data_IF_913437119457
#
_entry.id   IF_913437119457
#
_cell.length_a   1.000
_cell.length_b   1.000
_cell.length_c   1.000
_cell.angle_alpha   90.00
_cell.angle_beta   90.00
_cell.angle_gamma   90.00
#
_symmetry.space_group_name_H-M   'P 1'
#
loop_
_entity.id
_entity.type
_entity.pdbx_description
1 polymer ?
#
# COMPACT_ATOMS: atom_id res chain seq x y z
N UNK A 1 -5.65 35.56 94.37
CA UNK A 1 -5.08 34.92 95.26
C UNK A 1 -4.11 33.62 94.71
N UNK A 2 -2.78 34.13 94.66
CA UNK A 2 -2.23 32.57 95.11
C UNK A 2 -3.08 30.91 95.08
N UNK A 3 -2.43 30.15 94.19
CA UNK A 3 -1.68 29.17 94.40
C UNK A 3 -1.73 28.22 93.14
N UNK A 4 -0.74 27.85 92.19
CA UNK A 4 -0.38 26.35 91.71
C UNK A 4 -0.30 25.66 92.39
N UNK A 5 -0.86 24.32 91.63
CA UNK A 5 -0.35 23.12 91.88
C UNK A 5 -1.03 21.61 91.44
N UNK A 6 -0.15 21.47 90.39
CA UNK A 6 -0.20 20.54 89.58
C UNK A 6 -0.03 19.04 90.33
N UNK A 7 -0.74 17.76 90.26
CA UNK A 7 -0.33 16.69 90.33
C UNK A 7 -0.96 15.67 89.72
N UNK A 8 -0.04 14.84 89.04
CA UNK A 8 -0.48 13.16 88.10
C UNK A 8 -0.58 12.36 88.49
N UNK A 9 -1.48 11.31 88.77
CA UNK A 9 -1.20 9.87 88.67
C UNK A 9 -1.98 8.81 87.69
N UNK A 10 -2.10 8.72 87.32
CA UNK A 10 -2.67 6.92 86.64
C UNK A 10 -3.31 6.36 86.69
N UNK A 11 -4.87 6.43 86.06
CA UNK A 11 -5.12 4.52 85.88
C UNK A 11 -6.37 5.28 84.76
N UNK A 12 -6.90 4.49 84.08
CA UNK A 12 -6.57 3.26 83.24
C UNK A 12 -7.60 2.83 81.93
N UNK A 13 -7.26 2.14 81.19
CA UNK A 13 -7.68 1.30 80.29
C UNK A 13 -8.35 2.13 78.98
N UNK A 14 -8.35 1.54 77.65
CA UNK A 14 -8.88 1.22 76.46
C UNK A 14 -8.40 2.81 75.25
N UNK A 15 -8.50 2.58 74.04
CA UNK A 15 -8.16 1.18 73.83
C UNK A 15 -8.27 2.11 72.05
N UNK A 16 -6.94 1.96 71.09
CA UNK A 16 -7.24 1.80 69.51
C UNK A 16 -8.28 2.82 68.81
N UNK A 17 -7.17 3.80 67.78
CA UNK A 17 -7.44 3.22 66.05
C UNK A 17 -7.23 5.11 65.59
N UNK A 18 -5.79 5.14 65.69
CA UNK A 18 -5.42 4.81 64.09
C UNK A 18 -5.43 6.03 62.78
N UNK A 19 -4.53 6.05 62.34
CA UNK A 19 -4.49 7.26 61.58
C UNK A 19 -4.76 6.32 59.87
N UNK A 20 -5.41 7.44 59.05
CA UNK A 20 -4.59 7.47 57.52
C UNK A 20 -5.43 8.24 56.40
N UNK A 21 -4.79 9.02 55.78
CA UNK A 21 -5.74 9.86 54.90
C UNK A 21 -5.73 8.41 53.73
N UNK A 22 -6.85 9.25 52.98
CA UNK A 22 -7.57 8.21 51.63
C UNK A 22 -8.22 8.98 50.88
N UNK A 23 -6.88 9.38 49.61
CA UNK A 23 -7.31 9.74 48.45
C UNK A 23 -8.37 8.82 47.74
N UNK A 24 -9.27 9.48 47.46
CA UNK A 24 -10.20 8.79 46.91
C UNK A 24 -9.70 8.22 45.55
N UNK A 25 -9.01 7.14 44.88
CA UNK A 25 -8.84 6.44 43.35
C UNK A 25 -9.82 6.46 43.30
N UNK A 26 -11.02 7.03 42.39
CA UNK A 26 -12.04 6.10 41.45
C UNK A 26 -11.74 5.58 40.52
N UNK A 27 -11.35 4.31 40.81
CA UNK A 27 -11.38 2.82 40.11
C UNK A 27 -12.49 2.54 39.87
N UNK A 28 -13.46 1.85 38.57
CA UNK A 28 -14.51 1.44 38.56
C UNK A 28 -14.69 0.21 39.33
N UNK A 29 -14.98 0.23 40.85
CA UNK A 29 -14.83 -0.71 42.05
C UNK A 29 -16.27 -0.94 42.64
N UNK A 30 -16.86 -1.28 41.75
CA UNK A 30 -18.42 -2.41 42.23
C UNK A 30 -18.65 -1.34 43.71
N UNK A 31 -19.11 -0.38 43.90
CA UNK A 31 -20.67 0.21 44.77
C UNK A 31 -21.43 0.84 43.81
N UNK A 32 -22.56 -0.33 44.14
CA UNK A 32 -23.86 0.81 43.73
C UNK A 32 -24.80 0.28 43.00
N UNK A 33 -25.56 -1.19 43.89
CA UNK A 33 -26.93 -1.84 43.22
C UNK A 33 -27.72 -1.21 42.70
N UNK A 34 -27.21 -0.84 40.74
CA UNK A 34 -28.04 -1.04 39.93
C UNK A 34 -28.13 -1.77 38.87
N UNK A 35 -29.62 -2.71 38.21
CA UNK A 35 -29.44 -3.72 37.53
C UNK A 35 -28.80 -3.06 36.15
N UNK A 36 -28.20 -3.47 35.63
CA UNK A 36 -27.77 -3.34 33.69
C UNK A 36 -26.69 -1.79 33.50
N UNK A 37 -25.71 -1.15 34.22
CA UNK A 37 -25.08 -0.54 34.38
C UNK A 37 -23.84 -1.25 33.26
N UNK A 38 -24.13 -0.79 32.08
CA UNK A 38 -23.70 -1.58 30.69
C UNK A 38 -21.99 -1.28 30.85
N UNK A 39 -21.28 -1.92 31.36
CA UNK A 39 -19.31 -1.94 31.01
C UNK A 39 -18.97 -1.89 29.72
N UNK A 40 -19.97 -2.47 29.07
CA UNK A 40 -19.20 -2.79 27.17
C UNK A 40 -18.38 -1.73 27.04
N UNK A 41 -17.18 -1.99 26.80
CA UNK A 41 -16.67 -0.83 25.71
C UNK A 41 -16.21 -1.30 24.09
N UNK A 42 -17.08 -0.34 23.76
CA UNK A 42 -17.36 -0.52 22.04
C UNK A 42 -16.04 0.25 21.58
N UNK A 43 -14.92 -1.26 21.14
CA UNK A 43 -13.56 -0.97 20.68
C UNK A 43 -13.76 -0.96 18.69
N UNK A 44 -13.28 -0.24 18.27
CA UNK A 44 -13.88 0.50 16.71
C UNK A 44 -12.75 0.65 16.13
N UNK A 45 -12.16 -0.04 15.05
CA UNK A 45 -11.27 0.38 14.01
C UNK A 45 -11.97 1.01 12.86
N UNK A 46 -11.40 2.26 12.45
CA UNK A 46 -11.13 2.86 11.52
C UNK A 46 -10.02 2.66 10.16
N UNK A 47 -10.60 2.18 9.16
CA UNK A 47 -9.24 2.54 8.05
C UNK A 47 -9.16 3.49 6.93
N UNK A 48 -8.01 3.99 6.86
CA UNK A 48 -7.76 5.16 6.34
C UNK A 48 -6.70 4.96 4.64
N UNK A 49 -7.17 5.63 3.71
CA UNK A 49 -6.35 5.20 2.43
C UNK A 49 -5.98 7.00 1.76
N UNK A 50 -5.31 7.65 2.92
CA UNK A 50 -5.08 8.97 2.22
C UNK A 50 -3.53 8.93 2.04
N UNK A 51 -2.33 7.88 1.84
CA UNK A 51 -1.20 7.91 1.43
C UNK A 51 -0.97 7.38 -0.32
N UNK A 52 -1.55 8.85 -0.87
CA UNK A 52 -1.39 8.48 -2.11
C UNK A 52 -1.31 10.31 -2.45
N UNK A 53 -1.30 10.31 -3.87
CA UNK A 53 -0.98 11.58 -4.45
C UNK A 53 -1.89 12.70 -4.35
N UNK A 54 -3.01 12.22 -3.82
CA UNK A 54 -4.50 13.14 -3.87
C UNK A 54 -4.51 13.52 -2.37
N UNK A 55 -3.44 13.07 -1.54
CA UNK A 55 -3.28 13.63 -0.07
C UNK A 55 -5.19 13.50 0.80
N UNK A 56 -6.14 12.43 -0.24
CA UNK A 56 -7.24 13.07 0.50
C UNK A 56 -7.25 11.30 0.62
N UNK A 57 -8.66 11.10 1.99
CA UNK A 57 -8.93 9.41 1.92
C UNK A 57 -9.94 8.88 0.94
N UNK A 58 -9.06 7.97 0.39
CA UNK A 58 -9.94 7.18 -0.70
C UNK A 58 -10.09 5.90 -0.85
N UNK A 59 -10.21 5.55 0.96
CA UNK A 59 -10.63 4.07 1.41
C UNK A 59 -12.24 3.61 0.84
N UNK A 60 -13.02 4.26 1.25
CA UNK A 60 -14.67 4.33 0.73
C UNK A 60 -14.86 3.85 -0.71
N UNK A 61 -14.16 4.15 -1.40
CA UNK A 61 -13.72 4.03 -3.55
C UNK A 61 -13.08 3.04 -3.75
N UNK A 62 -11.88 3.09 -3.20
CA UNK A 62 -10.99 2.02 -3.58
C UNK A 62 -10.82 0.49 -3.16
N UNK A 63 -11.19 0.64 -1.79
CA UNK A 63 -10.71 -0.76 -1.02
C UNK A 63 -12.54 -1.17 -1.10
N UNK A 64 -12.68 -2.81 -1.71
CA UNK A 64 -14.16 -3.26 -1.63
C UNK A 64 -13.23 -4.99 -0.23
N UNK A 65 -12.47 -4.87 0.19
CA UNK A 65 -12.01 -5.51 1.21
C UNK A 65 -11.20 -5.33 2.18
N UNK A 66 -11.33 -5.67 2.83
CA UNK A 66 -10.36 -5.69 4.51
C UNK A 66 -10.11 -6.89 5.33
N UNK A 67 -9.06 -7.59 5.96
CA UNK A 67 -8.94 -8.27 6.84
C UNK A 67 -8.05 -7.62 7.90
N UNK A 68 -8.91 -7.52 9.34
CA UNK A 68 -7.99 -7.24 10.27
C UNK A 68 -7.29 -8.15 11.38
N UNK A 69 -6.42 -8.17 10.99
CA UNK A 69 -5.51 -9.29 12.62
C UNK A 69 -4.98 -8.00 13.62
N UNK A 70 -5.17 -8.67 14.69
CA UNK A 70 -4.29 -7.93 15.64
C UNK A 70 -3.90 -9.41 16.58
N UNK A 71 -2.89 -9.31 16.71
CA UNK A 71 -1.65 -9.83 17.44
C UNK A 71 -1.36 -9.14 19.08
N UNK A 72 -1.28 -9.95 20.10
CA UNK A 72 -0.91 -9.29 21.41
C UNK A 72 0.95 -9.28 22.05
N UNK A 73 0.61 -8.46 22.73
CA UNK A 73 2.10 -7.89 23.32
C UNK A 73 3.30 -9.34 22.53
N UNK A 74 2.82 -10.56 22.60
CA UNK A 74 3.59 -12.08 22.50
C UNK A 74 4.27 -11.94 21.43
N UNK A 75 3.17 -11.45 20.41
CA UNK A 75 3.43 -11.60 18.60
C UNK A 75 2.28 -12.71 18.57
N UNK A 76 1.31 -13.02 19.24
CA UNK A 76 0.45 -14.14 19.11
C UNK A 76 -0.98 -13.78 18.41
N UNK A 77 -1.75 -14.52 17.17
CA UNK A 77 -2.98 -13.73 17.09
C UNK A 77 -3.88 -14.37 17.79
N UNK A 78 -4.61 -12.92 18.27
CA UNK A 78 -5.76 -12.87 19.01
C UNK A 78 -6.53 -13.31 18.69
N UNK A 79 -6.95 -12.36 17.79
CA UNK A 79 -8.60 -11.95 16.67
C UNK A 79 -8.08 -11.45 15.52
N UNK A 80 -9.10 -12.25 14.46
CA UNK A 80 -8.89 -11.43 13.44
C UNK A 80 -10.62 -11.24 12.68
N UNK A 81 -10.55 -10.71 11.91
CA UNK A 81 -12.25 -10.14 11.09
C UNK A 81 -11.67 -9.24 9.48
N UNK A 82 -12.64 -10.55 8.70
CA UNK A 82 -12.51 -10.02 7.45
C UNK A 82 -14.50 -9.12 7.23
N UNK A 83 -14.14 -7.70 6.59
CA UNK A 83 -15.16 -7.29 6.31
C UNK A 83 -15.06 -6.88 4.73
N UNK A 84 -16.67 -7.23 3.80
CA UNK A 84 -16.63 -6.77 2.64
C UNK A 84 -17.45 -5.92 1.95
N UNK A 85 -17.69 -5.84 0.77
CA UNK A 85 -18.62 -5.32 -0.01
C UNK A 85 -18.52 -3.36 0.08
N UNK A 86 -20.62 -3.40 0.12
CA UNK A 86 -20.63 -2.05 -0.39
C UNK A 86 -20.35 -1.05 1.38
N UNK A 87 -20.43 -2.10 2.38
CA UNK A 87 -20.65 -1.74 4.04
C UNK A 87 -19.14 -0.59 4.15
N UNK A 88 -17.94 -1.17 3.41
CA UNK A 88 -16.90 -0.16 3.30
C UNK A 88 -16.90 0.79 2.26
N UNK A 89 -17.84 1.32 1.53
CA UNK A 89 -18.01 2.31 1.12
C UNK A 89 -19.24 3.22 2.24
N UNK A 90 -19.43 3.08 3.06
CA UNK A 90 -20.58 3.99 3.68
C UNK A 90 -20.05 5.10 4.31
N UNK A 91 -20.35 5.57 4.99
CA UNK A 91 -20.15 7.39 5.48
C UNK A 91 -19.68 7.29 6.82
N UNK A 92 -18.25 7.55 7.71
CA UNK A 92 -18.12 6.89 9.00
C UNK A 92 -18.43 6.11 9.13
N UNK A 93 -17.88 4.92 8.05
CA UNK A 93 -17.63 3.24 8.37
C UNK A 93 -16.54 2.69 9.56
N UNK A 94 -16.84 1.86 10.00
CA UNK A 94 -15.94 1.77 10.73
C UNK A 94 -16.01 0.42 11.51
N UNK A 95 -15.18 -0.78 11.40
CA UNK A 95 -14.89 -2.32 11.98
C UNK A 95 -15.31 -2.25 13.32
N UNK A 96 -16.37 -2.50 13.70
CA UNK A 96 -16.39 -3.25 15.32
C UNK A 96 -15.78 -4.19 15.62
N UNK A 97 -14.91 -4.18 16.85
CA UNK A 97 -13.55 -5.43 17.09
C UNK A 97 -14.11 -5.70 18.39
N UNK A 98 -14.53 -6.81 18.71
CA UNK A 98 -14.54 -7.55 20.04
C UNK A 98 -13.23 -8.31 20.14
N UNK A 99 -12.65 -7.24 21.30
CA UNK A 99 -11.22 -7.47 22.02
C UNK A 99 -11.35 -7.52 23.42
N UNK A 100 -10.54 -7.83 24.60
CA UNK A 100 -10.41 -7.54 25.61
C UNK A 100 -9.49 -6.09 25.97
N UNK A 101 -9.51 -5.78 26.99
CA UNK A 101 -8.39 -4.28 26.82
C UNK A 101 -7.31 -5.01 26.86
N UNK A 102 -6.04 -4.40 26.51
CA UNK A 102 -4.63 -4.75 26.38
C UNK A 102 -4.24 -3.80 25.17
N UNK A 103 -2.71 -4.08 24.89
CA UNK A 103 -1.45 -3.45 24.17
C UNK A 103 -1.68 -4.18 22.88
N UNK A 104 -2.25 -4.40 21.89
CA UNK A 104 -2.04 -4.90 20.70
C UNK A 104 -0.94 -4.36 19.14
N UNK A 105 -0.47 -5.32 18.51
CA UNK A 105 -0.32 -4.81 17.06
C UNK A 105 -1.20 -5.29 16.27
N UNK A 106 -2.06 -4.49 15.59
CA UNK A 106 -2.98 -4.28 14.30
C UNK A 106 -2.18 -4.16 13.22
N UNK A 107 -2.18 -5.59 12.30
CA UNK A 107 -1.72 -5.57 10.77
C UNK A 107 -3.58 -5.92 9.96
N UNK A 108 -3.17 -5.17 8.77
CA UNK A 108 -4.28 -5.22 8.17
C UNK A 108 -3.86 -5.72 7.04
N UNK A 109 -4.45 -6.46 6.18
CA UNK A 109 -4.26 -6.75 4.24
C UNK A 109 -6.12 -6.27 3.98
N UNK A 110 -5.59 -5.64 2.85
CA UNK A 110 -7.11 -5.29 1.79
C UNK A 110 -6.75 -5.36 0.89
N UNK A 111 -8.13 -5.57 -0.30
CA UNK A 111 -7.95 -6.16 -1.72
C UNK A 111 -7.77 -7.78 -1.61
N UNK A 112 -7.81 -8.20 -0.73
CA UNK A 112 -8.00 -9.89 -0.90
C UNK A 112 -9.24 -10.34 -1.20
N UNK A 113 -10.03 -10.19 -2.15
CA UNK A 113 -11.11 -11.12 -2.07
C UNK A 113 -10.76 -12.11 -3.41
N UNK A 114 -11.89 -12.83 -3.88
CA UNK A 114 -11.79 -14.42 -4.93
C UNK A 114 -11.24 -13.80 -6.42
N UNK A 115 -10.84 -12.66 -6.40
CA UNK A 115 -10.30 -12.55 -7.58
C UNK A 115 -8.90 -11.92 -7.36
N UNK A 116 -8.19 -11.79 -5.94
CA UNK A 116 -7.10 -11.10 -5.58
C UNK A 116 -5.71 -11.96 -6.42
N UNK A 117 -4.88 -11.48 -6.79
CA UNK A 117 -3.82 -11.61 -7.31
C UNK A 117 -2.68 -11.99 -6.31
N UNK A 118 -3.02 -11.76 -5.15
CA UNK A 118 -2.47 -12.23 -3.65
C UNK A 118 -2.78 -13.06 -2.05
N UNK A 119 -2.21 -14.47 -1.77
CA UNK A 119 -2.61 -14.65 -0.92
C UNK A 119 -2.08 -14.94 -0.03
N UNK A 120 -2.60 -14.62 1.27
CA UNK A 120 -1.73 -14.54 2.69
C UNK A 120 -2.50 -16.32 3.29
N UNK A 121 -1.40 -16.91 4.09
CA UNK A 121 -1.51 -17.76 4.61
C UNK A 121 -2.83 -18.44 5.81
N UNK A 122 -3.50 -18.96 5.87
CA UNK A 122 -4.59 -19.28 6.53
C UNK A 122 -3.82 -18.80 8.47
N UNK A 123 -4.28 -18.33 9.04
CA UNK A 123 -3.49 -18.01 10.30
C UNK A 123 -4.94 -18.81 11.61
N UNK A 124 -4.48 -19.18 12.42
CA UNK A 124 -5.00 -19.27 13.72
C UNK A 124 -4.54 -18.60 15.31
N UNK A 125 -6.36 -18.00 16.15
CA UNK A 125 -5.92 -17.49 16.83
C UNK A 125 -5.20 -18.24 18.27
N UNK A 126 -4.83 -17.73 18.75
CA UNK A 126 -3.87 -18.54 19.93
C UNK A 126 -2.81 -19.53 19.24
N UNK A 127 -2.50 -19.52 18.03
CA UNK A 127 -1.70 -20.56 17.62
C UNK A 127 -0.65 -19.92 16.78
N UNK A 128 -0.55 -19.48 15.89
CA UNK A 128 0.08 -18.56 14.80
C UNK A 128 0.54 -17.10 15.16
N UNK A 129 1.59 -16.98 14.87
CA UNK A 129 2.26 -15.40 14.90
C UNK A 129 2.27 -14.29 13.99
N UNK A 130 3.39 -13.34 14.49
CA UNK A 130 2.94 -12.54 13.34
C UNK A 130 3.94 -13.24 12.07
N UNK A 131 5.02 -13.45 12.45
CA UNK A 131 6.06 -13.86 10.68
C UNK A 131 5.24 -14.74 10.09
N UNK A 132 4.31 -15.13 10.31
CA UNK A 132 3.88 -16.16 9.51
C UNK A 132 2.77 -15.61 8.44
N UNK A 133 2.77 -14.23 8.85
CA UNK A 133 1.38 -13.54 7.92
C UNK A 133 1.50 -12.57 6.86
N UNK A 134 2.68 -13.07 5.83
CA UNK A 134 3.16 -12.94 4.48
C UNK A 134 2.16 -13.30 3.88
N UNK A 135 2.59 -12.31 2.67
CA UNK A 135 1.91 -11.88 1.58
C UNK A 135 2.39 -12.83 0.33
N UNK A 136 1.94 -13.45 -0.09
CA UNK A 136 2.72 -13.76 -1.65
C UNK A 136 1.63 -13.75 -3.05
N UNK A 137 2.42 -12.94 -3.92
CA UNK A 137 2.07 -12.60 -5.11
C UNK A 137 1.62 -13.99 -5.59
N UNK A 138 0.75 -14.23 -6.12
CA UNK A 138 0.16 -15.49 -7.34
C UNK A 138 0.68 -15.21 -8.53
N UNK A 139 1.43 -16.09 -8.84
CA UNK A 139 2.40 -16.47 -10.11
C UNK A 139 2.21 -17.61 -11.16
N UNK A 140 2.81 -17.82 -12.07
CA UNK A 140 2.98 -18.56 -13.31
C UNK A 140 4.25 -19.15 -12.93
N UNK A 141 4.28 -20.21 -13.05
CA UNK A 141 6.12 -21.14 -13.22
C UNK A 141 6.51 -21.13 -14.87
N UNK A 142 7.59 -20.77 -14.77
CA UNK A 142 8.18 -20.90 -15.96
C UNK A 142 8.12 -22.52 -16.32
N UNK A 143 8.13 -23.24 -17.84
CA UNK A 143 8.67 -24.42 -17.79
C UNK A 143 9.79 -24.81 -17.76
N UNK A 144 10.70 -23.52 -17.91
CA UNK A 144 12.20 -23.76 -17.83
C UNK A 144 12.50 -23.63 -16.42
N UNK A 145 13.85 -24.63 -16.44
CA UNK A 145 14.59 -24.96 -15.09
C UNK A 145 15.18 -23.88 -14.37
N UNK A 146 14.63 -22.37 -14.84
CA UNK A 146 15.46 -21.08 -14.60
C UNK A 146 14.92 -20.46 -13.27
N UNK A 147 13.99 -21.16 -12.60
CA UNK A 147 13.36 -20.71 -11.17
C UNK A 147 12.98 -19.39 -11.45
N UNK A 148 12.57 -18.76 -12.44
CA UNK A 148 11.68 -17.69 -12.48
C UNK A 148 10.29 -17.99 -12.45
N UNK A 149 9.30 -17.25 -12.34
CA UNK A 149 7.96 -17.06 -12.67
C UNK A 149 7.53 -16.18 -13.65
N UNK A 150 6.60 -16.25 -13.86
CA UNK A 150 5.47 -14.96 -14.86
C UNK A 150 4.27 -15.13 -13.75
N UNK A 151 4.18 -13.17 -14.25
CA UNK A 151 2.75 -12.61 -14.35
C UNK A 151 2.40 -11.75 -15.35
N UNK A 152 1.06 -12.27 -15.61
CA UNK A 152 0.27 -12.19 -17.05
C UNK A 152 -0.69 -11.73 -17.11
N UNK A 153 -1.45 -11.70 -15.91
CA UNK A 153 -2.82 -10.57 -15.57
C UNK A 153 -2.60 -10.06 -14.51
N UNK A 154 -3.68 -8.63 -14.82
CA UNK A 154 -4.38 -7.40 -14.43
C UNK A 154 -4.07 -7.61 -12.89
N UNK A 155 -3.10 -7.08 -12.07
CA UNK A 155 -2.75 -7.51 -10.40
C UNK A 155 -4.20 -6.71 -9.52
N UNK A 156 -4.90 -7.12 -8.89
CA UNK A 156 -5.65 -6.48 -8.06
C UNK A 156 -5.01 -6.05 -7.51
N UNK A 157 -5.66 -4.58 -6.76
CA UNK A 157 -5.06 -3.60 -5.55
C UNK A 157 -5.03 -3.88 -4.15
N UNK A 158 -3.41 -4.29 -3.89
CA UNK A 158 -3.47 -4.71 -2.50
C UNK A 158 -2.73 -3.36 -1.47
N UNK A 159 -3.54 -3.25 -0.65
CA UNK A 159 -3.16 -2.67 0.47
C UNK A 159 -2.52 -3.02 1.68
N UNK A 160 -1.67 -2.33 2.90
CA UNK A 160 -1.23 -2.62 3.69
C UNK A 160 -1.50 -1.86 4.77
N UNK A 161 -1.84 -1.95 5.85
CA UNK A 161 -1.96 -1.41 7.24
C UNK A 161 -1.30 -1.54 8.33
N UNK A 162 -0.45 -0.99 9.68
CA UNK A 162 -0.02 -1.43 10.32
C UNK A 162 0.07 -0.53 11.91
N UNK A 163 -0.37 -0.91 12.92
CA UNK A 163 -0.35 -0.10 13.84
C UNK A 163 0.31 -0.90 15.10
N UNK A 164 1.37 -0.40 15.92
CA UNK A 164 2.21 -1.19 16.92
C UNK A 164 1.59 -0.82 17.84
N UNK A 165 1.46 -1.54 19.25
CA UNK A 165 1.37 -1.18 20.35
C UNK A 165 -0.03 -0.23 20.67
N UNK A 166 -0.89 -0.48 19.87
CA UNK A 166 -2.39 0.29 20.37
C UNK A 166 -2.55 -0.31 21.34
N UNK A 167 -2.86 0.44 22.15
CA UNK A 167 -3.91 0.10 23.57
C UNK A 167 -5.29 0.15 23.32
N UNK A 168 -6.11 -0.32 23.96
CA UNK A 168 -7.49 -0.86 24.28
C UNK A 168 -7.97 -0.58 25.10
N UNK A 169 -8.13 0.12 26.14
CA UNK A 169 -8.72 0.47 27.73
C UNK A 169 -10.20 1.06 28.02
N UNK A 170 -10.63 0.46 29.03
CA UNK A 170 -11.64 0.69 29.80
C UNK A 170 -11.93 2.30 29.84
N UNK A 171 -11.50 3.32 30.11
CA UNK A 171 -11.55 4.53 29.92
C UNK A 171 -12.54 5.28 29.08
N UNK A 172 -13.29 5.00 27.99
CA UNK A 172 -13.91 5.66 27.64
C UNK A 172 -14.91 4.23 27.18
N UNK A 173 -16.24 4.51 27.18
CA UNK A 173 -17.14 3.93 26.32
C UNK A 173 -17.37 3.47 25.03
N UNK A 174 -16.58 4.17 24.36
CA UNK A 174 -15.94 3.93 22.94
C UNK A 174 -15.09 4.15 22.65
N UNK A 175 -14.42 3.47 22.01
CA UNK A 175 -12.47 3.87 21.13
C UNK A 175 -12.41 3.86 19.57
N UNK A 176 -11.77 4.52 18.53
CA UNK A 176 -12.22 4.54 17.81
C UNK A 176 -10.33 4.47 17.27
N UNK A 177 -9.73 3.35 17.01
CA UNK A 177 -8.36 3.58 16.53
C UNK A 177 -8.51 3.96 14.76
N UNK A 178 -7.69 4.34 14.47
CA UNK A 178 -7.07 4.29 12.62
C UNK A 178 -6.20 3.80 12.34
N UNK A 179 -6.09 2.52 11.54
CA UNK A 179 -4.83 2.17 10.89
C UNK A 179 -4.73 3.09 9.49
N UNK A 180 -3.86 3.62 8.96
CA UNK A 180 -3.24 3.96 7.39
C UNK A 180 -2.83 3.20 7.03
N UNK A 181 -3.57 2.89 6.20
CA UNK A 181 -3.31 1.83 4.79
C UNK A 181 -2.14 2.76 3.26
N UNK A 182 -1.03 1.87 3.06
CA UNK A 182 -0.16 2.00 2.17
C UNK A 182 -0.41 0.90 0.68
N UNK A 183 -0.52 1.51 -0.18
CA UNK A 183 -0.90 0.68 -1.43
C UNK A 183 0.28 -0.15 -1.71
N UNK A 184 -0.06 -1.29 -2.40
CA UNK A 184 1.43 -2.27 -2.36
C UNK A 184 1.33 -2.66 -4.32
N UNK A 185 0.56 -2.11 -5.17
CA UNK A 185 0.75 -2.30 -6.41
C UNK A 185 0.33 -1.20 -7.09
N UNK A 186 1.19 -1.34 -8.43
CA UNK A 186 1.43 0.03 -9.09
C UNK A 186 1.32 -0.12 -10.98
N UNK A 187 0.78 0.42 -11.37
CA UNK A 187 0.06 0.67 -12.70
C UNK A 187 1.15 1.56 -13.53
N UNK A 188 2.02 0.20 -14.44
CA UNK A 188 3.15 1.62 -15.51
C UNK A 188 2.59 1.26 -17.00
N UNK A 189 2.00 2.39 -17.17
CA UNK A 189 1.56 2.26 -19.21
C UNK A 189 2.71 2.85 -19.28
N UNK A 190 3.42 2.51 -20.75
CA UNK A 190 4.11 2.43 -21.53
C UNK A 190 3.72 3.06 -23.24
N UNK A 191 4.71 4.16 -23.21
CA UNK A 191 3.86 4.69 -24.58
C UNK A 191 5.41 4.50 -25.71
N UNK A 192 5.40 3.94 -26.29
CA UNK A 192 6.26 4.14 -27.54
C UNK A 192 5.88 5.16 -28.77
N UNK A 193 6.09 6.17 -28.88
CA UNK A 193 6.00 6.99 -29.82
C UNK A 193 7.11 7.65 -31.21
N UNK A 194 6.36 6.89 -32.53
CA UNK A 194 7.66 7.15 -33.30
C UNK A 194 7.71 8.35 -33.91
N UNK A 195 8.64 9.16 -34.12
CA UNK A 195 9.10 10.61 -34.89
C UNK A 195 8.97 10.39 -35.97
N UNK A 196 9.24 9.64 -36.94
CA UNK A 196 9.27 9.50 -38.34
C UNK A 196 8.40 9.32 -39.08
N UNK A 197 7.28 9.44 -38.36
CA UNK A 197 6.00 9.19 -39.38
C UNK A 197 5.52 7.71 -39.90
N UNK A 198 6.39 6.93 -39.23
CA UNK A 198 6.11 5.01 -39.34
C UNK A 198 4.88 4.53 -38.52
N UNK A 199 4.20 4.17 -38.66
CA UNK A 199 3.35 3.00 -38.35
C UNK A 199 4.30 2.28 -37.21
N UNK A 200 3.58 2.37 -36.16
CA UNK A 200 4.68 1.21 -35.34
C UNK A 200 3.44 0.33 -34.69
N UNK A 201 3.14 -1.23 -34.89
CA UNK A 201 2.57 -1.97 -34.26
C UNK A 201 2.95 -2.69 -33.08
N UNK A 202 2.11 -2.57 -31.78
CA UNK A 202 2.33 -2.72 -30.40
C UNK A 202 2.80 -4.23 -30.81
N UNK A 203 2.37 -5.19 -31.20
CA UNK A 203 2.59 -6.44 -31.49
C UNK A 203 3.95 -7.28 -31.99
N UNK A 204 4.37 -5.99 -32.74
CA UNK A 204 6.52 -6.15 -33.32
C UNK A 204 7.15 -6.30 -31.82
N UNK A 205 6.43 -5.62 -30.71
CA UNK A 205 7.52 -5.55 -29.15
C UNK A 205 6.46 -6.62 -27.92
N UNK A 206 7.28 -7.25 -27.61
CA UNK A 206 7.97 -7.94 -25.89
C UNK A 206 8.08 -6.66 -25.25
N UNK A 207 7.24 -6.35 -23.94
CA UNK A 207 7.15 -5.90 -23.13
C UNK A 207 7.25 -6.24 -21.85
N UNK A 208 8.06 -6.07 -20.72
CA UNK A 208 8.76 -6.83 -19.56
C UNK A 208 9.19 -6.26 -18.82
N UNK A 209 8.62 -6.32 -17.36
CA UNK A 209 9.16 -5.73 -16.44
C UNK A 209 9.74 -6.91 -15.54
N UNK A 210 11.72 -6.93 -15.00
CA UNK A 210 11.69 -7.81 -13.90
C UNK A 210 11.99 -7.50 -12.49
N UNK A 211 11.27 -8.21 -11.57
CA UNK A 211 11.84 -7.52 -10.12
C UNK A 211 11.62 -9.01 -9.28
N UNK A 212 12.08 -8.51 -8.10
CA UNK A 212 11.78 -10.05 -7.02
C UNK A 212 11.00 -9.40 -5.37
N UNK A 213 10.06 -8.62 -6.03
CA UNK A 213 9.21 -8.01 -4.87
C UNK A 213 7.96 -8.49 -4.96
N UNK A 214 7.88 -10.23 -5.38
CA UNK A 214 6.40 -11.07 -5.07
C UNK A 214 6.05 -11.31 -3.64
N UNK A 215 7.06 -11.80 -2.65
CA UNK A 215 6.55 -11.66 -0.93
C UNK A 215 6.74 -10.75 0.14
N UNK A 216 6.06 -10.20 0.60
CA UNK A 216 5.85 -9.27 1.57
C UNK A 216 5.61 -10.05 2.91
N UNK A 217 6.65 -9.33 3.62
CA UNK A 217 6.36 -10.08 5.14
C UNK A 217 5.10 -9.00 6.05
N UNK A 218 4.53 -9.60 6.96
CA UNK A 218 4.00 -8.53 7.76
C UNK A 218 4.23 -7.35 8.43
N UNK A 219 5.26 -6.81 8.27
CA UNK A 219 5.33 -5.29 8.09
C UNK A 219 5.73 -4.88 6.96
N UNK A 220 5.30 -5.16 5.83
CA UNK A 220 4.89 -4.27 4.73
C UNK A 220 6.65 -4.51 4.04
N UNK A 221 7.44 -4.86 4.18
CA UNK A 221 9.03 -5.12 3.55
C UNK A 221 8.76 -6.39 2.68
N UNK A 222 9.80 -6.48 1.89
CA UNK A 222 9.88 -7.07 0.67
C UNK A 222 10.87 -8.31 1.81
N UNK A 223 10.44 -9.36 1.08
CA UNK A 223 11.28 -10.66 1.54
C UNK A 223 11.80 -11.05 0.15
N UNK A 224 12.95 -11.78 0.59
CA UNK A 224 13.48 -12.49 -0.67
C UNK A 224 12.62 -13.59 -1.46
N UNK A 225 12.28 -13.20 -2.41
CA UNK A 225 11.92 -14.45 -3.46
C UNK A 225 12.77 -14.50 -4.62
N UNK A 226 11.91 -15.52 -5.59
CA UNK A 226 12.30 -15.58 -7.28
C UNK A 226 12.09 -14.74 -7.86
N UNK A 227 12.79 -14.07 -8.80
CA UNK A 227 12.73 -12.99 -10.10
C UNK A 227 11.43 -13.54 -10.41
N UNK A 228 10.83 -12.16 -10.40
CA UNK A 228 8.97 -12.55 -11.82
C UNK A 228 9.61 -11.78 -12.33
N UNK A 229 8.59 -12.05 -13.81
CA UNK A 229 8.74 -11.21 -14.99
C UNK A 229 7.10 -10.96 -15.08
N UNK A 230 6.95 -9.65 -15.27
CA UNK A 230 5.71 -8.88 -15.73
C UNK A 230 5.50 -8.79 -16.65
N UNK A 231 4.44 -9.42 -17.50
CA UNK A 231 3.49 -9.06 -18.73
C UNK A 231 2.72 -8.36 -19.03
N UNK A 232 2.38 -7.32 -19.98
CA UNK A 232 1.45 -6.30 -20.12
C UNK A 232 -0.05 -7.06 -20.40
N UNK A 233 -0.88 -6.56 -19.62
CA UNK A 233 -2.53 -7.20 -19.66
C UNK A 233 -3.27 -6.54 -20.33
N UNK A 234 -2.60 -5.24 -20.81
CA UNK A 234 -3.85 -4.32 -21.98
C UNK A 234 -2.21 -4.10 -23.05
N UNK A 235 -2.40 -4.14 -24.08
CA UNK A 235 -1.76 -3.48 -25.21
C UNK A 235 -3.33 -2.76 -26.25
N UNK A 236 -2.42 -1.91 -27.09
CA UNK A 236 -3.07 -1.05 -27.81
C UNK A 236 -2.13 0.07 -28.68
N UNK A 237 -2.94 0.14 -30.11
CA UNK A 237 -1.64 1.13 -31.04
C UNK A 237 -3.13 1.94 -31.33
N UNK A 238 -2.33 3.18 -31.28
CA UNK A 238 -2.42 4.60 -31.33
C UNK A 238 -2.28 5.04 -32.58
N UNK A 239 -3.03 6.11 -33.60
CA UNK A 239 -2.64 7.16 -34.49
C UNK A 239 -3.52 8.38 -34.56
N UNK A 240 -2.84 9.71 -35.06
CA UNK A 240 -3.74 10.02 -35.00
C UNK A 240 -4.32 10.47 -36.64
N UNK A 241 -4.27 9.55 -37.24
CA UNK A 241 -4.44 9.47 -38.90
C UNK A 241 -6.44 8.61 -38.57
N UNK A 242 -6.70 8.70 -37.47
CA UNK A 242 -8.61 8.49 -37.02
C UNK A 242 -9.36 8.91 -37.79
N UNK A 243 -9.58 8.91 -39.13
CA UNK A 243 -10.96 8.57 -39.75
C UNK A 243 -11.87 10.10 -39.58
N UNK A 244 -11.23 11.48 -39.73
CA UNK A 244 -11.68 13.12 -40.23
C UNK A 244 -12.45 12.84 -41.28
N UNK A 245 -14.13 12.07 -41.56
CA UNK A 245 -14.60 12.24 -42.49
C UNK A 245 -15.48 13.45 -42.59
N UNK A 246 -14.99 14.55 -42.43
CA UNK A 246 -14.82 15.63 -42.84
C UNK A 246 -14.24 16.35 -43.78
N UNK A 247 -14.41 16.91 -44.88
CA UNK A 247 -13.86 17.09 -45.72
C UNK A 247 -12.73 18.30 -45.77
N UNK A 248 -11.68 17.75 -45.85
CA UNK A 248 -10.28 18.79 -45.75
C UNK A 248 -10.15 19.24 -46.87
N UNK A 249 -10.03 20.83 -46.61
CA UNK A 249 -9.67 21.39 -48.25
C UNK A 249 -8.28 20.79 -48.54
N UNK A 250 -8.27 20.81 -49.89
CA UNK A 250 -6.92 21.16 -50.60
C UNK A 250 -5.66 22.43 -49.94
N UNK A 251 -5.12 21.79 -49.01
CA UNK A 251 -3.67 23.38 -49.12
C UNK A 251 -2.70 22.49 -47.80
N UNK A 252 -3.09 21.78 -46.42
CA UNK A 252 -2.63 21.65 -45.88
C UNK A 252 -1.73 20.68 -45.63
N UNK A 253 -0.19 20.81 -45.83
CA UNK A 253 0.69 19.93 -46.15
C UNK A 253 1.71 19.71 -44.76
N UNK A 254 1.67 18.71 -43.92
CA UNK A 254 2.40 18.75 -42.79
C UNK A 254 1.76 18.56 -41.42
N UNK A 255 0.59 17.83 -41.61
CA UNK A 255 -0.03 16.99 -40.28
C UNK A 255 1.07 15.78 -40.10
N UNK A 256 2.02 15.99 -38.88
CA UNK A 256 2.71 14.09 -38.59
C UNK A 256 1.78 13.85 -38.26
N UNK A 257 1.82 12.52 -38.96
CA UNK A 257 1.54 11.23 -38.80
C UNK A 257 2.18 10.58 -37.27
N UNK A 258 1.26 11.18 -36.27
CA UNK A 258 2.23 10.47 -34.80
C UNK A 258 1.60 8.84 -34.55
N UNK A 259 2.12 8.32 -34.74
CA UNK A 259 1.90 6.72 -34.52
C UNK A 259 2.44 6.28 -32.98
N UNK A 260 1.60 5.72 -32.72
CA UNK A 260 2.11 5.18 -30.80
C UNK A 260 1.56 3.45 -30.84
N UNK A 261 2.58 2.91 -29.95
CA UNK A 261 1.98 1.36 -29.17
C UNK A 261 2.31 1.84 -27.93
N UNK A 262 1.08 1.28 -27.06
CA UNK A 262 0.66 1.62 -26.07
C UNK A 262 0.49 -0.13 -25.09
N UNK A 263 1.77 -0.19 -23.93
CA UNK A 263 1.42 -1.39 -23.34
C UNK A 263 1.11 -0.59 -21.88
N UNK A 264 0.58 -1.42 -20.90
CA UNK A 264 -0.16 -1.39 -19.28
C UNK A 264 0.59 -3.17 -18.39
N UNK A 265 1.42 -2.48 -17.62
CA UNK A 265 1.98 -3.70 -17.02
C UNK A 265 1.25 -3.29 -15.12
N UNK A 266 0.78 -4.05 -14.46
CA UNK A 266 1.07 -4.26 -13.43
C UNK A 266 1.74 -4.86 -12.84
N UNK A 267 2.63 -4.22 -11.47
CA UNK A 267 3.94 -4.57 -10.68
C UNK A 267 3.45 -3.95 -8.74
N UNK A 268 4.35 -5.57 -9.15
CA UNK A 268 4.35 -5.29 -7.22
C UNK A 268 4.84 -3.77 -6.53
N UNK A 269 5.06 -3.90 -4.84
CA UNK A 269 5.66 -2.66 -4.19
C UNK A 269 7.39 -2.27 -4.92
N UNK A 270 7.25 -0.89 -5.06
CA UNK A 270 8.25 -1.02 -5.61
C UNK A 270 8.97 -0.01 -4.60
N UNK A 271 10.39 -0.60 -4.65
CA UNK A 271 11.30 -0.26 -3.62
C UNK A 271 12.61 0.70 -4.05
N UNK A 272 12.90 1.73 -3.07
CA UNK A 272 14.52 2.25 -3.47
C UNK A 272 15.62 1.72 -3.56
N UNK A 273 15.53 0.62 -2.74
CA UNK A 273 17.06 -0.32 -2.56
C UNK A 273 16.91 -1.48 -3.51
N UNK A 274 15.46 -1.71 -4.26
CA UNK A 274 15.29 -2.84 -5.50
C UNK A 274 15.61 -2.00 -6.32
N UNK A 275 16.24 -3.23 -7.71
CA UNK A 275 16.43 -2.82 -9.35
C UNK A 275 15.68 -3.17 -10.58
N UNK A 276 13.87 -3.08 -10.33
CA UNK A 276 13.56 -3.42 -10.95
C UNK A 276 13.80 -2.91 -12.60
N UNK A 277 13.78 -4.00 -13.62
CA UNK A 277 14.51 -3.79 -15.22
C UNK A 277 12.77 -3.82 -16.18
N UNK A 278 12.85 -2.55 -16.35
CA UNK A 278 11.97 -2.31 -17.84
C UNK A 278 12.63 -2.78 -18.86
N UNK A 279 11.98 -3.70 -19.96
CA UNK A 279 13.01 -4.24 -21.12
C UNK A 279 11.65 -3.75 -22.41
N UNK A 280 11.95 -3.58 -23.60
CA UNK A 280 11.17 -3.75 -24.65
C UNK A 280 12.39 -4.26 -25.63
N UNK A 281 11.97 -5.64 -26.46
CA UNK A 281 12.45 -6.41 -27.31
C UNK A 281 11.38 -6.18 -28.79
N UNK A 282 12.13 -5.87 -29.80
CA UNK A 282 11.43 -5.74 -31.17
C UNK A 282 11.42 -7.54 -31.52
N UNK A 283 10.11 -8.33 -31.42
CA UNK A 283 10.04 -9.64 -31.93
C UNK A 283 10.86 -10.40 -33.32
N UNK A 284 10.35 -9.52 -33.99
CA UNK A 284 11.32 -9.74 -35.48
C UNK A 284 12.88 -9.83 -36.04
N UNK A 285 13.47 -8.69 -34.89
CA UNK A 285 14.84 -9.18 -35.26
C UNK A 285 15.55 -9.87 -34.34
N UNK A 286 14.98 -9.61 -32.55
CA UNK A 286 15.48 -9.74 -31.54
C UNK A 286 16.07 -9.10 -30.55
N UNK A 287 16.31 -7.70 -31.48
CA UNK A 287 16.88 -6.88 -30.61
C UNK A 287 16.49 -6.27 -29.58
N UNK A 288 17.16 -5.38 -28.33
CA UNK A 288 16.79 -4.65 -27.14
C UNK A 288 16.36 -3.43 -27.39
N UNK A 289 15.40 -2.79 -28.21
CA UNK A 289 15.01 -1.38 -27.93
C UNK A 289 15.13 -0.74 -26.89
N UNK A 290 14.99 -0.91 -25.84
CA UNK A 290 15.31 0.20 -24.13
C UNK A 290 15.37 -1.24 -23.36
N UNK A 291 15.92 -1.10 -22.17
CA UNK A 291 15.84 -1.71 -20.82
C UNK A 291 16.56 -0.95 -19.79
N UNK A 292 15.70 -0.55 -18.84
CA UNK A 292 16.37 0.48 -18.02
C UNK A 292 16.10 0.23 -16.62
N UNK A 293 16.75 0.46 -15.47
CA UNK A 293 15.90 0.25 -14.51
C UNK A 293 15.58 1.36 -14.03
N UNK A 294 13.96 0.72 -13.80
CA UNK A 294 12.93 1.31 -13.62
C UNK A 294 12.56 2.15 -12.85
N UNK A 295 12.46 1.96 -11.54
CA UNK A 295 12.78 2.86 -10.16
C UNK A 295 13.64 4.09 -9.94
N UNK A 296 14.98 3.99 -10.64
CA UNK A 296 15.72 5.19 -11.10
C UNK A 296 15.14 6.15 -11.96
N UNK A 297 14.58 5.57 -12.84
CA UNK A 297 13.80 6.47 -13.71
C UNK A 297 12.85 6.81 -13.65
N UNK A 298 11.59 6.35 -12.72
CA UNK A 298 10.22 7.11 -12.04
C UNK A 298 11.54 8.35 -10.92
N UNK A 299 12.17 8.66 -10.14
CA UNK A 299 12.94 8.82 -9.95
C UNK A 299 13.39 10.36 -9.81
N UNK A 300 13.75 10.25 -11.52
CA UNK A 300 14.28 11.12 -12.12
C UNK A 300 13.21 12.87 -12.33
N UNK A 301 11.64 12.33 -12.02
CA UNK A 301 10.62 13.19 -11.95
C UNK A 301 10.70 14.22 -10.70
N UNK A 302 11.58 13.88 -9.27
CA UNK A 302 12.29 14.32 -8.01
C UNK A 302 10.74 14.52 -7.49
N UNK A 303 9.45 13.16 -7.25
CA UNK A 303 8.77 13.06 -6.71
C UNK A 303 7.74 14.38 -7.19
N UNK A 304 7.54 14.80 -8.91
CA UNK A 304 6.59 15.80 -9.31
C UNK A 304 6.93 17.11 -9.13
N UNK A 305 7.87 17.60 -7.84
CA UNK A 305 8.32 18.85 -7.09
C UNK A 305 7.74 18.74 -6.10
N UNK A 306 7.50 17.30 -5.51
CA UNK A 306 6.61 17.36 -3.90
C UNK A 306 7.49 17.24 -3.08
N UNK A 307 7.55 18.15 -1.58
CA UNK A 307 8.62 17.78 -0.71
C UNK A 307 8.31 16.63 -0.05
N UNK A 308 8.64 15.29 -0.37
CA UNK A 308 8.97 14.22 -0.04
C UNK A 308 9.71 13.33 0.08
N UNK A 309 9.65 12.06 0.56
CA UNK A 309 11.04 10.92 0.38
C UNK A 309 10.63 10.26 -0.93
N UNK A 310 12.08 9.54 -1.26
CA UNK A 310 12.44 9.12 -2.53
C UNK A 310 11.22 7.58 -2.42
N UNK A 311 11.04 6.48 -1.41
CA UNK A 311 9.88 6.16 -0.64
C UNK A 311 8.63 5.81 -0.40
N UNK A 312 8.46 7.40 -0.22
CA UNK A 312 7.30 7.86 0.06
C UNK A 312 6.69 7.99 -1.12
N UNK A 313 7.40 9.02 -2.60
CA UNK A 313 6.56 8.66 -3.72
C UNK A 313 6.28 7.83 -4.54
N UNK A 314 7.43 6.65 -4.45
CA UNK A 314 6.90 5.01 -4.65
C UNK A 314 5.90 4.83 -4.33
N UNK A 315 5.45 4.71 -2.72
CA UNK A 315 4.42 4.30 -1.80
C UNK A 315 3.26 5.01 -2.26
N UNK A 316 3.16 6.30 -2.87
CA UNK A 316 2.05 7.34 -2.72
C UNK A 316 1.19 7.00 -4.62
N UNK A 317 2.22 7.04 -5.36
CA UNK A 317 2.16 7.22 -6.89
C UNK A 317 1.65 5.58 -7.45
N UNK A 318 1.17 5.55 -7.71
CA UNK A 318 0.34 3.95 -7.95
C UNK A 318 0.59 4.36 -10.00
N UNK A 319 0.09 5.07 -10.40
CA UNK A 319 0.04 5.36 -11.58
C UNK A 319 1.00 5.94 -12.44
N UNK A 320 1.90 5.35 -13.38
CA UNK A 320 2.83 6.00 -14.19
C UNK A 320 2.93 5.79 -15.17
N UNK A 321 3.01 6.64 -15.92
CA UNK A 321 2.72 6.60 -17.57
C UNK A 321 4.13 7.27 -18.24
N UNK A 322 4.89 6.41 -18.94
CA UNK A 322 6.31 6.54 -19.64
C UNK A 322 6.07 6.60 -20.92
N UNK A 323 6.51 7.80 -20.87
CA UNK A 323 6.17 7.84 -23.12
C UNK A 323 8.13 7.81 -23.52
N UNK A 324 8.40 7.05 -24.08
CA UNK A 324 9.56 6.93 -24.73
C UNK A 324 9.74 6.93 -26.86
N UNK A 325 10.51 7.88 -27.25
CA UNK A 325 10.53 8.02 -28.51
C UNK A 325 11.72 6.89 -29.05
N UNK A 326 10.99 6.74 -30.32
CA UNK A 326 11.44 6.09 -31.63
C UNK A 326 11.74 6.69 -32.50
N UNK A 327 12.88 6.17 -33.15
CA UNK A 327 13.86 6.76 -34.58
C UNK A 327 13.05 5.86 -35.66
N UNK A 328 13.59 6.23 -37.00
CA UNK A 328 12.69 5.26 -37.93
C UNK A 328 13.49 4.03 -37.93
N UNK A 329 14.25 3.86 -37.65
CA UNK A 329 14.58 2.11 -37.27
C UNK A 329 13.72 1.23 -36.22
N UNK A 330 13.19 1.98 -35.50
CA UNK A 330 12.50 1.22 -34.14
C UNK A 330 13.02 1.11 -33.22
N UNK A 331 14.19 1.88 -33.04
CA UNK A 331 15.04 2.05 -31.83
C UNK A 331 15.05 2.82 -30.78
N UNK A 332 15.11 3.17 -29.98
CA UNK A 332 15.28 3.84 -28.77
C UNK A 332 15.77 5.25 -28.75
N UNK A 333 14.93 6.78 -29.17
CA UNK A 333 15.50 7.65 -29.07
C UNK A 333 16.10 8.55 -27.29
N UNK A 334 17.62 7.85 -27.05
CA UNK A 334 17.38 8.29 -25.53
C UNK A 334 18.27 9.45 -25.11
N UNK A 335 17.38 10.60 -25.81
CA UNK A 335 17.64 12.38 -25.71
C UNK A 335 16.75 12.86 -24.71
N UNK A 336 15.47 12.34 -24.62
CA UNK A 336 14.46 12.55 -23.43
C UNK A 336 13.18 11.27 -23.16
N UNK A 337 12.29 11.19 -22.15
CA UNK A 337 11.33 10.67 -22.11
C UNK A 337 10.31 11.26 -21.13
N UNK A 338 9.58 10.97 -21.03
CA UNK A 338 8.37 11.85 -20.22
C UNK A 338 7.98 10.93 -19.25
N UNK A 339 7.58 10.82 -18.42
CA UNK A 339 7.02 10.05 -16.69
C UNK A 339 6.29 10.98 -16.29
N UNK A 340 5.22 10.88 -16.37
CA UNK A 340 3.47 11.68 -15.90
C UNK A 340 3.76 13.37 -16.16
N UNK A 341 3.99 13.19 -17.06
CA UNK A 341 4.00 14.71 -18.01
C UNK A 341 5.07 15.70 -17.63
N UNK A 342 6.20 14.97 -16.76
CA UNK A 342 7.92 16.10 -16.64
C UNK A 342 8.57 14.76 -17.84
N UNK A 343 8.88 16.14 -18.20
CA UNK A 343 10.09 15.88 -19.56
C UNK A 343 11.78 15.38 -18.70
N UNK A 344 12.00 14.35 -18.63
CA UNK A 344 13.15 14.38 -18.56
C UNK A 344 14.62 14.22 -19.44
N UNK A 345 15.33 14.78 -19.77
CA UNK A 345 16.43 14.82 -20.89
C UNK A 345 17.52 14.42 -20.13
N UNK A 346 18.46 13.47 -20.91
CA UNK A 346 19.47 12.58 -20.91
C UNK A 346 20.42 13.93 -21.65
N UNK A 347 21.82 14.42 -20.64
CA UNK A 347 22.93 14.70 -21.39
C UNK A 347 23.95 13.67 -21.94
N UNK A 348 24.86 13.82 -22.47
CA UNK A 348 25.84 12.55 -23.20
C UNK A 348 27.00 12.49 -21.92
N UNK A 349 26.55 13.42 -20.67
CA UNK A 349 27.59 12.98 -19.67
C UNK A 349 27.48 11.93 -18.89
N UNK A 350 26.66 11.37 -18.53
CA UNK A 350 26.22 10.25 -17.79
C UNK A 350 26.25 8.51 -18.06
N UNK A 351 26.99 8.60 -19.68
CA UNK A 351 26.83 7.10 -20.10
C UNK A 351 28.49 6.56 -20.31
#
# INVERSE_FOLDING_TARGET
>A
MKTVKTFARQLSFSLMMAMTLGSAIVSCGSILDEEDVDCSVEYRVKFKYDYNMKYADAFSREVGTVTLYAFDDNGKLVYQKTEEGDVLGEDGYTMKVDLEPGDYHLITWAGLNNEASFSVPLVTAGESSMDELQCKMDRMYSRAEDGTAIVNSKLSSLWHGKVTKQSFSRAATSQVVTVPLVKNTNSIRIILQQMDGVTVDVDNFEFTITDDNGLMNYDNKLLKDETLTYYPYYRVQGSTDMDTKGARAEGDTEDSNISVAIAQITVGRLMVDQNPRLSITNKDTGETVLSIPLVKYLLLTEAEGHDMTQQEYLDRQDEYNMTFFLDENMKWINTSIIINDWVVRFNEMDM
#
